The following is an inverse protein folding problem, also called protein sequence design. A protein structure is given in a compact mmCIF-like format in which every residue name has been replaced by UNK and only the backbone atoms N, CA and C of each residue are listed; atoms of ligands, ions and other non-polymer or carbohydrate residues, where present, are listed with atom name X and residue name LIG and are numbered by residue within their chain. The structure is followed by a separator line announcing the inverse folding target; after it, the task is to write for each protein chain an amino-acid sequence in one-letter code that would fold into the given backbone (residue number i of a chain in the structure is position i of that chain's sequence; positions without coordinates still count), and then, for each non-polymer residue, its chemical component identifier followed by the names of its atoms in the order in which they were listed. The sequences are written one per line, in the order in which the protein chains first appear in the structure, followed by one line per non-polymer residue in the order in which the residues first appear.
data_IF_632979204141
#
_entry.id   IF_632979204141
#
_cell.length_a   1.000
_cell.length_b   1.000
_cell.length_c   1.000
_cell.angle_alpha   90.00
_cell.angle_beta   90.00
_cell.angle_gamma   90.00
#
_symmetry.space_group_name_H-M   'P 1'
#
loop_
_entity.id
_entity.type
_entity.pdbx_description
1 polymer ?
#
# COMPACT_ATOMS: atom_id res chain seq x y z
N UNK A 1 -1.36 34.58 27.06
CA UNK A 1 -2.03 35.76 25.81
C UNK A 1 -0.67 35.86 24.51
N UNK A 2 -1.10 35.22 23.52
CA UNK A 2 -0.24 35.63 22.54
C UNK A 2 -0.99 36.86 21.84
N UNK A 3 -0.73 38.12 21.97
CA UNK A 3 -1.25 39.09 21.25
C UNK A 3 -0.86 38.65 20.05
N UNK A 4 -2.03 38.94 19.03
CA UNK A 4 -2.25 38.51 17.35
C UNK A 4 -1.74 39.68 16.68
N UNK A 5 -0.57 39.16 16.50
CA UNK A 5 0.57 39.74 15.33
C UNK A 5 -0.50 40.49 14.06
N UNK A 6 -0.79 41.87 13.78
CA UNK A 6 -1.15 42.26 12.84
C UNK A 6 0.07 42.07 11.65
N UNK A 7 -0.20 40.86 10.66
CA UNK A 7 1.09 40.66 9.95
C UNK A 7 0.48 41.88 9.01
N UNK A 8 0.02 42.18 8.39
CA UNK A 8 -0.44 43.53 7.23
C UNK A 8 0.16 44.49 7.68
N UNK A 9 -0.23 44.97 8.70
CA UNK A 9 0.48 46.31 9.54
C UNK A 9 2.15 46.42 9.32
N UNK A 10 2.02 44.79 10.36
CA UNK A 10 3.86 44.81 10.78
C UNK A 10 4.96 44.44 9.21
N UNK A 11 4.00 44.53 7.84
CA UNK A 11 4.57 44.36 6.81
C UNK A 11 4.90 45.52 6.00
N UNK A 12 3.94 46.26 6.54
CA UNK A 12 3.27 48.07 5.51
C UNK A 12 4.97 48.72 6.05
N UNK A 13 4.37 48.80 7.46
CA UNK A 13 5.59 49.84 8.24
C UNK A 13 7.31 49.27 8.08
N UNK A 14 7.46 48.05 7.90
CA UNK A 14 8.56 47.77 7.77
C UNK A 14 8.74 47.95 6.26
N UNK A 15 8.25 47.79 5.45
CA UNK A 15 8.39 48.20 4.05
C UNK A 15 8.15 49.20 3.59
N UNK A 16 7.82 50.49 4.20
CA UNK A 16 7.96 51.83 4.48
C UNK A 16 9.42 52.06 5.44
N UNK A 17 9.72 51.49 6.49
CA UNK A 17 11.22 51.68 6.97
C UNK A 17 11.88 51.49 6.60
N UNK A 18 12.33 49.98 5.78
CA UNK A 18 12.92 49.82 4.61
C UNK A 18 13.70 50.88 3.59
N UNK A 19 12.23 51.63 3.29
CA UNK A 19 12.21 52.75 2.15
C UNK A 19 13.08 53.79 3.05
N UNK A 20 12.71 54.41 3.84
CA UNK A 20 13.38 55.45 4.93
C UNK A 20 15.05 55.39 5.16
N UNK A 21 15.43 54.01 5.83
CA UNK A 21 16.80 53.34 5.97
C UNK A 21 17.53 53.43 5.04
N UNK A 22 17.11 52.78 3.95
CA UNK A 22 18.06 53.08 2.28
C UNK A 22 18.01 54.45 1.96
N UNK A 23 16.93 55.37 1.85
CA UNK A 23 17.44 57.06 1.71
C UNK A 23 18.40 58.00 2.74
N UNK A 24 17.93 57.66 4.03
CA UNK A 24 18.97 57.52 5.37
C UNK A 24 20.38 57.07 4.56
N UNK A 25 20.48 55.67 4.41
CA UNK A 25 22.44 54.98 4.27
C UNK A 25 22.33 56.43 2.76
N UNK A 26 21.88 57.04 1.66
CA UNK A 26 22.34 57.48 1.05
C UNK A 26 22.48 59.32 1.01
N UNK A 27 22.35 59.52 2.20
CA UNK A 27 22.74 61.10 2.43
C UNK A 27 24.12 61.50 2.79
N UNK A 28 24.57 62.22 1.90
CA UNK A 28 26.14 62.85 2.61
C UNK A 28 26.35 62.37 4.26
N UNK A 29 27.40 62.08 4.19
CA UNK A 29 28.17 61.85 5.74
C UNK A 29 28.30 63.01 6.50
N UNK A 30 27.94 63.92 5.89
CA UNK A 30 28.67 65.73 6.64
C UNK A 30 28.08 65.59 8.00
N UNK A 31 29.09 65.74 9.08
CA UNK A 31 29.04 65.69 10.61
C UNK A 31 27.74 66.49 11.39
N UNK A 32 26.86 67.32 10.45
CA UNK A 32 25.74 68.24 11.03
C UNK A 32 24.90 67.31 11.27
N UNK A 33 24.50 66.75 12.34
CA UNK A 33 23.39 66.03 12.98
C UNK A 33 22.21 66.45 12.28
N UNK A 34 21.49 66.08 11.57
CA UNK A 34 20.46 66.39 10.73
C UNK A 34 19.21 66.24 11.89
N UNK A 35 18.48 67.00 12.63
CA UNK A 35 17.05 67.11 13.28
C UNK A 35 16.10 65.96 12.32
N UNK A 36 15.12 65.33 12.95
CA UNK A 36 14.33 64.67 12.53
C UNK A 36 13.08 65.06 11.73
N UNK A 37 13.26 66.73 11.93
CA UNK A 37 12.24 67.85 11.48
C UNK A 37 13.07 68.18 9.64
N UNK A 38 14.36 68.04 9.63
CA UNK A 38 15.25 68.17 8.25
C UNK A 38 14.69 67.04 7.23
N UNK A 39 14.50 65.92 8.33
CA UNK A 39 15.09 64.31 7.78
C UNK A 39 13.34 63.99 7.18
N UNK A 40 12.46 64.79 7.83
CA UNK A 40 11.05 64.73 7.67
C UNK A 40 10.86 65.88 6.11
N UNK A 41 11.62 66.98 6.06
CA UNK A 41 11.36 67.63 4.57
C UNK A 41 12.10 67.51 4.01
N UNK A 42 13.33 66.29 3.87
CA UNK A 42 13.86 65.62 2.51
C UNK A 42 12.78 64.46 2.19
N UNK A 43 11.49 64.31 2.90
CA UNK A 43 10.50 63.26 2.60
C UNK A 43 10.96 62.05 3.39
N UNK A 44 11.88 61.77 4.23
CA UNK A 44 12.07 60.85 4.66
C UNK A 44 11.32 60.34 6.16
N UNK A 45 10.42 59.23 5.89
CA UNK A 45 9.59 58.77 6.84
C UNK A 45 10.03 57.96 8.18
N UNK A 46 11.22 58.78 8.86
CA UNK A 46 11.08 58.85 9.81
C UNK A 46 10.61 58.20 10.92
N UNK A 47 8.76 58.21 10.84
CA UNK A 47 7.32 57.70 11.84
C UNK A 47 7.35 56.44 11.32
N UNK A 48 8.05 55.90 10.07
CA UNK A 48 8.11 54.34 9.90
C UNK A 48 9.25 53.40 10.61
N UNK A 49 10.06 54.29 10.73
CA UNK A 49 11.00 53.91 11.74
C UNK A 49 10.94 53.68 12.64
N UNK A 50 10.09 54.56 13.22
CA UNK A 50 9.62 54.66 14.94
C UNK A 50 9.02 53.13 15.25
N UNK A 51 7.88 53.57 14.25
CA UNK A 51 6.72 52.78 14.36
C UNK A 51 7.16 51.50 14.25
N UNK A 52 7.82 50.77 13.49
CA UNK A 52 8.59 49.67 13.17
C UNK A 52 9.41 48.87 14.44
N UNK A 53 10.26 49.84 14.93
CA UNK A 53 11.00 49.88 16.10
C UNK A 53 10.05 49.01 17.19
N UNK A 54 8.91 50.23 17.29
CA UNK A 54 7.86 49.06 18.45
C UNK A 54 7.23 48.46 17.86
N UNK A 55 6.48 48.25 16.86
CA UNK A 55 5.81 46.56 16.15
C UNK A 55 7.20 45.49 16.00
N UNK A 56 8.04 45.71 15.45
CA UNK A 56 8.72 44.72 15.51
C UNK A 56 10.07 44.46 17.05
N UNK A 57 8.91 44.94 18.33
CA UNK A 57 10.22 44.44 19.51
C UNK A 57 10.14 43.30 20.08
N UNK A 58 11.08 42.31 20.90
CA UNK A 58 11.15 41.18 21.49
C UNK A 58 9.88 40.56 21.63
N UNK A 59 9.01 41.05 21.96
CA UNK A 59 7.60 39.97 22.14
C UNK A 59 7.24 39.37 21.10
N UNK A 60 6.75 40.67 19.95
CA UNK A 60 6.66 40.05 18.38
C UNK A 60 7.43 39.67 17.49
N UNK A 61 8.71 39.23 18.11
CA UNK A 61 9.71 38.58 17.31
C UNK A 61 9.85 36.78 18.12
N UNK A 62 9.55 36.93 18.98
CA UNK A 62 9.32 35.67 19.86
C UNK A 62 8.29 34.92 19.04
N UNK A 63 7.32 35.71 19.18
CA UNK A 63 6.15 34.80 19.03
C UNK A 63 6.09 34.66 17.37
N UNK A 64 6.55 35.33 16.19
CA UNK A 64 6.86 35.25 14.90
C UNK A 64 8.25 33.90 15.07
N UNK A 65 9.15 33.91 15.78
CA UNK A 65 9.85 32.85 15.85
C UNK A 65 9.45 31.35 16.08
N UNK A 66 8.34 31.20 17.18
CA UNK A 66 7.15 30.33 17.71
C UNK A 66 6.46 29.45 17.04
N UNK A 67 5.64 30.61 16.11
CA UNK A 67 4.82 30.45 15.12
C UNK A 67 5.39 29.09 13.82
N UNK A 68 6.59 30.27 13.56
CA UNK A 68 7.44 29.68 12.50
C UNK A 68 8.16 28.37 13.07
N UNK A 69 8.48 28.25 14.40
CA UNK A 69 8.34 26.69 14.94
C UNK A 69 7.15 25.65 14.61
N UNK A 70 6.35 25.96 15.27
CA UNK A 70 4.55 25.48 15.08
C UNK A 70 4.80 24.99 13.42
N UNK A 71 4.80 25.97 12.52
CA UNK A 71 4.46 25.71 11.33
C UNK A 71 5.69 24.69 10.21
N UNK A 72 6.80 24.46 11.30
CA UNK A 72 7.61 23.71 10.82
C UNK A 72 7.79 22.38 11.23
N UNK A 73 7.25 22.35 12.35
CA UNK A 73 6.83 20.87 13.26
C UNK A 73 5.61 20.15 12.29
N UNK A 74 4.48 21.54 12.06
CA UNK A 74 2.90 20.65 11.36
C UNK A 74 3.81 20.15 10.27
N UNK A 75 4.45 21.25 8.98
CA UNK A 75 5.67 20.52 7.71
C UNK A 75 6.01 19.56 7.84
N UNK A 76 6.80 19.05 8.79
CA UNK A 76 7.47 17.60 8.90
C UNK A 76 6.44 16.70 9.23
N UNK A 77 5.17 16.85 10.23
CA UNK A 77 4.03 15.92 10.33
C UNK A 77 3.81 15.40 8.91
N UNK A 78 3.18 16.56 8.43
CA UNK A 78 2.49 16.43 7.31
C UNK A 78 3.49 15.33 5.92
N UNK A 79 4.74 15.90 5.81
CA UNK A 79 5.44 15.17 5.30
C UNK A 79 5.59 13.55 5.09
N UNK A 80 5.74 13.03 6.61
CA UNK A 80 5.61 11.80 7.33
C UNK A 80 4.34 11.36 6.85
N UNK A 81 3.31 11.64 7.16
CA UNK A 81 1.85 11.59 6.85
C UNK A 81 1.69 11.24 5.02
N UNK A 82 2.26 12.11 4.58
CA UNK A 82 2.53 11.89 2.96
C UNK A 82 3.13 10.62 2.55
N UNK A 83 4.36 10.60 3.21
CA UNK A 83 4.88 9.38 2.73
C UNK A 83 4.73 7.91 2.97
N UNK A 84 3.89 7.65 4.38
CA UNK A 84 2.83 6.47 4.84
C UNK A 84 1.71 6.77 3.50
N UNK A 85 0.85 7.50 3.54
CA UNK A 85 -0.08 7.12 2.66
C UNK A 85 0.43 7.14 0.98
N UNK A 86 1.84 7.24 0.70
CA UNK A 86 2.26 6.58 -0.53
C UNK A 86 2.42 5.24 -0.89
N UNK A 87 3.04 5.04 0.59
CA UNK A 87 3.65 3.36 1.12
C UNK A 87 2.05 2.33 1.06
N UNK A 88 1.61 2.91 1.39
CA UNK A 88 0.25 2.19 1.69
C UNK A 88 -0.74 2.27 0.31
N UNK A 89 -0.47 3.40 -0.45
CA UNK A 89 -1.21 3.53 -1.98
C UNK A 89 -0.34 2.36 -2.81
N UNK A 90 1.11 2.04 -2.80
CA UNK A 90 1.71 1.37 -3.37
C UNK A 90 1.68 0.36 -2.74
N UNK A 91 1.38 -0.20 -1.62
CA UNK A 91 1.07 -1.75 -1.48
C UNK A 91 -0.53 -2.05 -1.56
N UNK A 92 -1.28 -1.11 -1.84
CA UNK A 92 -2.88 -1.41 -2.22
C UNK A 92 -2.55 -1.76 -3.97
N UNK A 93 -1.80 -0.95 -4.19
CA UNK A 93 -1.87 -0.90 -5.88
C UNK A 93 -1.44 -2.24 -6.45
N UNK A 94 -0.58 -3.30 -5.37
CA UNK A 94 0.26 -4.70 -5.51
C UNK A 94 -0.62 -5.01 -5.40
N UNK A 95 -1.59 -5.20 -4.26
CA UNK A 95 -2.99 -6.03 -3.66
C UNK A 95 -3.68 -6.16 -4.95
N UNK A 96 -3.95 -5.02 -5.66
CA UNK A 96 -5.24 -5.20 -6.56
C UNK A 96 -4.29 -6.17 -7.87
N UNK A 97 -3.02 -5.71 -8.03
CA UNK A 97 -2.63 -6.18 -9.33
C UNK A 97 -2.35 -7.55 -9.22
N UNK A 98 -2.38 -8.24 -7.83
CA UNK A 98 -2.06 -9.98 -7.62
C UNK A 98 -3.34 -10.28 -7.64
N UNK A 99 -4.71 -9.76 -7.13
CA UNK A 99 -5.90 -10.03 -6.80
C UNK A 99 -6.58 -10.28 -8.77
N UNK A 100 -6.31 -9.48 -9.81
CA UNK A 100 -6.53 -9.47 -10.60
C UNK A 100 -6.11 -10.52 -11.45
N UNK A 101 -4.79 -10.60 -11.63
CA UNK A 101 -3.96 -11.75 -12.07
C UNK A 101 -4.69 -13.03 -11.55
N UNK A 102 -4.72 -13.28 -9.87
CA UNK A 102 -5.57 -14.19 -9.74
C UNK A 102 -6.80 -14.78 -9.98
N UNK A 103 -7.76 -13.72 -10.34
CA UNK A 103 -9.12 -13.80 -11.10
C UNK A 103 -8.64 -13.96 -12.36
N UNK A 104 -7.41 -13.55 -13.31
CA UNK A 104 -7.78 -13.81 -14.81
C UNK A 104 -7.51 -15.49 -14.80
N UNK A 105 -6.34 -15.83 -13.78
CA UNK A 105 -6.44 -17.51 -13.98
C UNK A 105 -6.88 -18.25 -12.93
N UNK A 106 -8.24 -17.78 -12.70
CA UNK A 106 -9.11 -18.23 -12.02
C UNK A 106 -10.61 -18.57 -13.23
N UNK A 107 -10.50 -17.40 -13.78
CA UNK A 107 -11.52 -17.53 -14.87
C UNK A 107 -10.92 -18.80 -16.14
N UNK A 108 -9.10 -18.46 -16.55
CA UNK A 108 -8.93 -19.68 -17.42
C UNK A 108 -9.33 -20.68 -17.43
N UNK A 109 -8.90 -21.24 -15.53
CA UNK A 109 -9.09 -22.66 -15.55
C UNK A 109 -10.37 -23.05 -15.33
N UNK A 110 -11.77 -22.46 -15.12
CA UNK A 110 -13.17 -22.56 -14.86
C UNK A 110 -13.48 -22.63 -16.31
N UNK A 111 -13.04 -21.89 -17.22
CA UNK A 111 -13.06 -21.85 -18.50
C UNK A 111 -12.86 -23.22 -19.43
N UNK A 112 -11.26 -23.91 -18.80
CA UNK A 112 -10.92 -24.99 -19.34
C UNK A 112 -11.78 -25.87 -19.00
N UNK A 113 -11.72 -26.12 -17.84
CA UNK A 113 -12.99 -26.92 -17.20
C UNK A 113 -14.32 -27.32 -17.52
N UNK A 114 -15.01 -26.48 -17.62
CA UNK A 114 -16.28 -25.89 -19.00
C UNK A 114 -16.65 -26.42 -19.77
N UNK A 115 -15.25 -26.32 -20.60
CA UNK A 115 -14.74 -26.88 -22.21
C UNK A 115 -14.74 -28.48 -21.58
N UNK A 116 -14.20 -28.50 -21.18
CA UNK A 116 -13.99 -30.25 -21.02
C UNK A 116 -15.53 -30.99 -20.46
N UNK A 117 -16.24 -30.19 -19.75
CA UNK A 117 -17.43 -31.04 -19.43
C UNK A 117 -18.65 -30.86 -19.96
N UNK A 118 -18.49 -29.65 -21.32
CA UNK A 118 -19.51 -29.61 -22.46
C UNK A 118 -19.00 -31.06 -23.49
N UNK A 119 -17.28 -31.00 -22.97
CA UNK A 119 -17.13 -32.71 -24.22
C UNK A 119 -17.34 -33.60 -23.74
N UNK A 120 -17.37 -34.03 -22.47
CA UNK A 120 -17.92 -34.73 -21.66
C UNK A 120 -19.40 -35.41 -21.69
N UNK A 121 -20.12 -34.02 -21.43
CA UNK A 121 -21.52 -34.27 -21.39
C UNK A 121 -22.37 -34.80 -23.22
N UNK A 122 -21.09 -34.06 -24.16
CA UNK A 122 -21.89 -34.63 -25.37
C UNK A 122 -21.21 -36.04 -25.58
N UNK A 123 -20.43 -36.58 -25.23
CA UNK A 123 -19.80 -37.79 -25.08
C UNK A 123 -20.46 -38.63 -24.86
N UNK A 124 -20.72 -38.59 -23.34
CA UNK A 124 -22.28 -39.43 -22.50
C UNK A 124 -23.27 -39.45 -23.50
N UNK A 125 -24.46 -38.74 -24.26
CA UNK A 125 -24.99 -38.37 -24.74
C UNK A 125 -25.16 -39.42 -26.45
N UNK A 126 -23.89 -39.25 -26.90
CA UNK A 126 -23.31 -40.26 -28.28
C UNK A 126 -23.36 -41.83 -27.69
N UNK A 127 -22.36 -41.83 -27.23
CA UNK A 127 -22.19 -42.77 -26.02
C UNK A 127 -23.45 -44.05 -25.88
N UNK A 128 -24.00 -42.99 -25.29
CA UNK A 128 -26.03 -43.48 -24.63
C UNK A 128 -26.85 -44.14 -25.68
N UNK A 129 -26.35 -43.28 -27.42
CA UNK A 129 -27.45 -43.78 -28.19
C UNK A 129 -26.71 -44.76 -28.88
N UNK A 130 -25.03 -45.14 -28.91
CA UNK A 130 -24.90 -46.26 -29.19
C UNK A 130 -25.25 -47.33 -28.73
N UNK A 131 -25.01 -47.67 -27.33
CA UNK A 131 -25.79 -48.46 -26.19
C UNK A 131 -26.79 -49.00 -26.99
N UNK A 132 -27.69 -47.99 -27.22
CA UNK A 132 -29.43 -48.44 -27.20
C UNK A 132 -29.52 -49.39 -28.63
N UNK A 133 -28.51 -48.39 -29.64
CA UNK A 133 -28.80 -48.69 -30.80
C UNK A 133 -27.98 -50.05 -30.99
N UNK A 134 -27.37 -50.30 -30.72
CA UNK A 134 -26.53 -51.86 -30.58
C UNK A 134 -27.25 -52.91 -29.80
N UNK A 135 -27.90 -52.56 -28.75
CA UNK A 135 -28.86 -53.15 -28.04
C UNK A 135 -30.44 -53.65 -28.84
N UNK A 136 -30.76 -52.67 -29.50
CA UNK A 136 -32.16 -53.04 -30.41
C UNK A 136 -31.86 -53.93 -31.85
N UNK A 137 -30.55 -54.09 -31.93
CA UNK A 137 -29.87 -55.01 -33.03
C UNK A 137 -28.94 -56.07 -32.71
N UNK A 138 -28.84 -56.64 -31.31
CA UNK A 138 -28.26 -57.66 -30.53
C UNK A 138 -26.82 -57.93 -30.94
N UNK A 139 -26.62 -56.62 -31.05
CA UNK A 139 -24.72 -56.79 -31.73
C UNK A 139 -24.16 -56.74 -29.92
N UNK A 140 -22.64 -57.12 -30.22
CA UNK A 140 -22.42 -57.11 -28.98
C UNK A 140 -22.05 -55.70 -27.95
N UNK A 141 -22.07 -55.67 -26.67
CA UNK A 141 -21.98 -54.54 -26.16
C UNK A 141 -20.39 -54.04 -25.43
N UNK A 142 -19.62 -54.03 -26.50
CA UNK A 142 -18.15 -53.78 -26.12
C UNK A 142 -17.79 -52.41 -26.15
N UNK A 143 -17.85 -51.58 -27.42
CA UNK A 143 -17.54 -50.28 -27.84
C UNK A 143 -17.64 -49.02 -26.82
N UNK A 144 -18.80 -49.14 -25.87
CA UNK A 144 -18.55 -48.04 -25.12
C UNK A 144 -18.16 -48.13 -24.00
N UNK A 145 -17.57 -49.74 -23.53
CA UNK A 145 -16.52 -49.50 -22.56
C UNK A 145 -14.98 -49.82 -23.01
N UNK A 146 -14.91 -49.41 -23.61
CA UNK A 146 -13.43 -49.02 -24.25
C UNK A 146 -13.65 -47.84 -24.52
N UNK A 147 -14.69 -47.15 -25.25
CA UNK A 147 -14.44 -46.16 -25.54
C UNK A 147 -14.46 -45.23 -24.09
N UNK A 148 -15.12 -45.26 -22.69
CA UNK A 148 -14.72 -45.10 -21.47
C UNK A 148 -13.27 -44.79 -21.12
N UNK A 149 -12.61 -46.05 -21.13
CA UNK A 149 -11.45 -46.05 -20.55
C UNK A 149 -10.49 -45.32 -21.27
N UNK A 150 -10.58 -44.96 -22.93
CA UNK A 150 -9.78 -43.56 -23.58
C UNK A 150 -9.92 -42.04 -23.24
N UNK A 151 -10.80 -41.59 -22.23
CA UNK A 151 -11.66 -40.49 -22.04
C UNK A 151 -10.43 -39.88 -21.15
N UNK A 152 -10.02 -38.84 -21.58
CA UNK A 152 -8.49 -38.23 -20.95
C UNK A 152 -9.47 -36.56 -20.21
N UNK A 153 -9.28 -36.22 -19.17
CA UNK A 153 -10.15 -34.68 -18.58
C UNK A 153 -8.57 -34.14 -18.30
N UNK A 154 -7.96 -33.78 -18.60
CA UNK A 154 -6.33 -32.87 -18.79
C UNK A 154 -6.62 -31.72 -18.15
N UNK A 155 -8.06 -30.70 -18.03
CA UNK A 155 -7.96 -29.77 -17.30
C UNK A 155 -8.47 -30.14 -15.57
N UNK A 156 -9.01 -31.19 -15.72
CA UNK A 156 -9.54 -32.07 -14.42
C UNK A 156 -7.95 -32.51 -13.37
N UNK A 157 -7.22 -33.21 -14.48
CA UNK A 157 -6.05 -33.68 -13.97
C UNK A 157 -4.94 -32.70 -13.60
N UNK A 158 -5.22 -31.33 -14.49
CA UNK A 158 -4.19 -30.23 -13.45
C UNK A 158 -4.51 -29.70 -12.83
N UNK A 159 -6.03 -29.43 -12.46
CA UNK A 159 -6.32 -29.14 -11.15
C UNK A 159 -6.28 -29.29 -10.25
N UNK A 160 -6.30 -31.33 -9.81
CA UNK A 160 -6.17 -31.70 -9.46
C UNK A 160 -4.75 -31.75 -9.02
N UNK A 161 -3.66 -31.77 -9.75
CA UNK A 161 -2.40 -31.64 -9.23
C UNK A 161 -1.86 -30.53 -8.70
N UNK A 162 -2.72 -29.39 -9.15
CA UNK A 162 -2.21 -28.22 -8.29
C UNK A 162 -3.00 -28.04 -7.12
N UNK A 163 -3.94 -28.73 -6.71
CA UNK A 163 -4.48 -28.84 -5.40
C UNK A 163 -3.87 -29.60 -4.42
N UNK A 164 -2.99 -30.66 -5.10
CA UNK A 164 -2.48 -31.34 -4.08
C UNK A 164 -1.06 -30.77 -4.07
N UNK A 165 -0.47 -30.24 -4.86
CA UNK A 165 0.57 -29.33 -4.90
C UNK A 165 0.48 -28.11 -3.45
N UNK A 166 -0.67 -27.26 -3.73
CA UNK A 166 -0.98 -26.47 -2.72
C UNK A 166 -1.37 -26.89 -1.43
N UNK A 167 -2.06 -27.90 -1.31
CA UNK A 167 -2.18 -28.82 0.06
C UNK A 167 -0.48 -29.26 0.41
N UNK A 168 0.27 -29.96 -0.17
CA UNK A 168 1.47 -29.87 0.58
C UNK A 168 2.50 -28.98 0.64
N UNK A 169 2.39 -27.60 -0.22
CA UNK A 169 3.11 -26.85 0.46
C UNK A 169 2.38 -25.67 1.65
N UNK A 170 1.48 -26.10 2.12
CA UNK A 170 0.35 -25.53 3.18
C UNK A 170 0.74 -26.26 4.19
N UNK A 171 1.09 -28.09 3.93
CA UNK A 171 1.53 -29.01 5.23
C UNK A 171 3.10 -27.75 5.46
N UNK A 172 3.89 -27.60 4.45
CA UNK A 172 5.10 -27.50 4.70
C UNK A 172 4.91 -26.45 5.39
N UNK A 173 4.18 -25.21 5.19
CA UNK A 173 3.98 -24.07 5.47
C UNK A 173 3.81 -24.04 7.21
N UNK A 174 2.82 -25.23 7.82
CA UNK A 174 2.42 -25.16 8.91
C UNK A 174 3.45 -25.69 10.12
N UNK A 175 4.36 -27.10 8.90
CA UNK A 175 5.30 -27.70 9.86
C UNK A 175 6.62 -26.66 9.96
N UNK A 176 7.00 -25.36 9.01
CA UNK A 176 8.31 -24.53 9.32
C UNK A 176 7.74 -23.89 10.46
N UNK A 177 6.76 -23.34 10.80
CA UNK A 177 5.72 -22.35 11.82
C UNK A 177 6.04 -23.23 13.06
N UNK A 178 5.69 -24.41 13.15
CA UNK A 178 5.62 -25.10 14.58
C UNK A 178 7.13 -26.02 14.60
N UNK A 179 7.99 -25.67 13.45
CA UNK A 179 9.76 -26.19 13.84
C UNK A 179 10.20 -24.52 14.43
N UNK A 180 9.78 -23.29 13.80
CA UNK A 180 10.20 -21.97 14.59
C UNK A 180 9.72 -21.91 15.93
N UNK A 181 8.66 -22.38 16.49
CA UNK A 181 7.67 -22.45 17.82
C UNK A 181 8.22 -23.05 18.69
N UNK A 182 8.81 -24.44 18.23
CA UNK A 182 9.42 -25.21 19.23
C UNK A 182 11.16 -24.99 19.38
N UNK A 183 11.65 -23.65 18.75
CA UNK A 183 13.12 -23.11 18.53
C UNK A 183 13.88 -24.30 17.88
N UNK A 184 13.76 -25.08 17.36
CA UNK A 184 14.04 -26.36 16.33
C UNK A 184 14.81 -25.41 15.65
N UNK A 185 16.68 -25.66 14.84
CA UNK A 185 17.05 -25.30 14.23
C UNK A 185 17.65 -26.20 12.61
N UNK A 186 18.28 -25.99 12.10
CA UNK A 186 18.59 -26.74 11.00
C UNK A 186 19.86 -28.16 10.97
N UNK A 187 20.66 -28.04 12.50
CA UNK A 187 21.10 -28.98 12.76
C UNK A 187 20.71 -29.48 13.69
N UNK A 188 19.81 -29.59 14.23
CA UNK A 188 19.03 -30.52 15.48
C UNK A 188 17.85 -31.68 15.27
N UNK A 189 18.47 -32.75 15.95
CA UNK A 189 18.19 -34.07 15.25
C UNK A 189 16.51 -34.12 16.29
N UNK A 190 15.46 -34.80 15.56
CA UNK A 190 14.06 -35.04 16.33
C UNK A 190 14.27 -36.48 15.76
N UNK A 191 13.56 -37.47 16.78
CA UNK A 191 13.44 -38.56 16.83
C UNK A 191 11.87 -38.56 15.87
N UNK A 192 12.30 -40.02 15.44
CA UNK A 192 11.00 -40.90 14.48
C UNK A 192 9.31 -40.11 14.74
N UNK A 193 8.98 -40.15 16.29
CA UNK A 193 7.99 -40.11 16.87
C UNK A 193 7.75 -38.04 17.15
N UNK A 194 8.41 -37.38 17.66
CA UNK A 194 8.69 -35.96 17.29
C UNK A 194 8.35 -35.42 15.80
N UNK A 195 8.93 -36.23 14.86
CA UNK A 195 8.69 -35.79 13.11
C UNK A 195 7.26 -36.67 13.22
N UNK A 196 6.58 -37.73 13.70
CA UNK A 196 4.93 -38.23 13.21
C UNK A 196 4.09 -37.07 13.72
N UNK A 197 4.50 -36.81 15.65
CA UNK A 197 3.18 -36.31 15.86
C UNK A 197 3.07 -34.76 15.45
N UNK A 198 4.52 -33.94 14.46
CA UNK A 198 4.57 -32.36 14.02
C UNK A 198 3.70 -32.59 12.94
N UNK A 199 4.03 -33.78 12.31
CA UNK A 199 3.36 -34.01 10.91
C UNK A 199 1.31 -33.78 10.84
N UNK A 200 1.78 -34.93 12.02
CA UNK A 200 -0.35 -35.30 12.51
C UNK A 200 -0.84 -33.76 12.76
N UNK A 201 -0.33 -33.34 13.62
CA UNK A 201 -0.98 -32.00 14.16
C UNK A 201 -0.88 -31.27 12.95
N UNK A 202 0.16 -30.80 11.89
CA UNK A 202 -0.03 -29.98 10.98
C UNK A 202 -0.88 -30.51 10.09
N UNK A 203 -1.45 -31.48 9.49
CA UNK A 203 -2.24 -32.10 9.06
C UNK A 203 -3.87 -31.76 9.52
N UNK A 204 -3.83 -31.90 11.10
CA UNK A 204 -5.32 -31.76 12.05
C UNK A 204 -5.16 -30.16 11.96
N UNK A 205 -4.07 -29.34 12.00
CA UNK A 205 -4.41 -27.72 11.31
C UNK A 205 -5.35 -27.29 10.38
N UNK A 206 -4.55 -28.30 8.79
CA UNK A 206 -5.43 -28.03 7.99
C UNK A 206 -6.79 -28.51 6.86
N UNK A 207 -7.11 -29.11 7.98
CA UNK A 207 -8.30 -30.06 8.37
C UNK A 207 -9.20 -28.62 8.74
N UNK A 208 -9.02 -27.98 10.35
CA UNK A 208 -9.65 -27.26 10.64
C UNK A 208 -9.64 -25.48 10.21
N UNK A 209 -9.06 -25.40 8.88
CA UNK A 209 -9.03 -24.33 7.72
C UNK A 209 -9.63 -24.57 6.92
N UNK A 210 -10.18 -25.51 6.56
CA UNK A 210 -10.88 -25.79 5.26
C UNK A 210 -12.06 -25.03 4.74
N UNK A 211 -12.54 -24.60 6.32
CA UNK A 211 -14.10 -24.30 6.23
C UNK A 211 -14.37 -22.67 6.11
N UNK A 212 -13.83 -21.88 5.63
CA UNK A 212 -13.85 -20.11 5.49
C UNK A 212 -13.93 -19.69 4.05
#
# INVERSE_FOLDING_TARGET
MTTEIDYQVLRDVSERAITAMTHLSILPGDDDLLSEKKLKELGIDIDAIHAFKIMAGPETVLSLLDERDALNERMAELEANLAELAEDQQKAIESIKQADAAVKLAHEKFSALAAENAVMKKFCKDAAFDADYEAELGMERGGFSDALNDIETPATDAFLAEVRAQAFNDLCSVFVKDATVVGLDDGDIVTVKEAKDALLHCAEQLRKGGNQ
#
